data_IF_068484027941
#
_entry.id   IF_068484027941
#
_cell.length_a   1.000
_cell.length_b   1.000
_cell.length_c   1.000
_cell.angle_alpha   90.00
_cell.angle_beta   90.00
_cell.angle_gamma   90.00
#
_symmetry.space_group_name_H-M   'P 1'
#
loop_
_entity.id
_entity.type
_entity.pdbx_description
1 polymer ?
#
# COMPACT_ATOMS: atom_id res chain seq x y z
N UNK A 1 8.29 37.01 -13.14
CA UNK A 1 9.02 35.92 -13.22
C UNK A 1 8.19 34.61 -12.76
N UNK A 2 8.05 33.57 -13.54
CA UNK A 2 6.74 32.69 -13.75
C UNK A 2 6.92 31.58 -13.33
N UNK A 3 6.98 31.19 -12.18
CA UNK A 3 7.94 30.15 -11.02
C UNK A 3 6.85 28.87 -11.53
N UNK A 4 6.91 28.35 -11.60
CA UNK A 4 6.80 26.34 -12.22
C UNK A 4 5.55 26.40 -10.86
N UNK A 5 4.46 26.21 -11.29
CA UNK A 5 3.13 25.83 -11.13
C UNK A 5 3.62 23.84 -12.09
N UNK A 6 4.33 23.26 -12.25
CA UNK A 6 4.42 22.03 -12.80
C UNK A 6 4.71 20.93 -11.86
N UNK A 7 5.46 20.82 -10.62
CA UNK A 7 5.38 20.30 -9.45
C UNK A 7 4.06 19.43 -8.92
N UNK A 8 2.34 20.54 -8.93
CA UNK A 8 1.97 20.09 -8.39
C UNK A 8 0.65 18.95 -9.00
N UNK A 9 0.84 18.95 -10.16
CA UNK A 9 0.30 18.41 -11.11
C UNK A 9 0.46 16.53 -11.38
N UNK A 10 1.98 16.28 -10.66
CA UNK A 10 2.27 15.33 -10.61
C UNK A 10 1.98 14.43 -9.14
N UNK A 11 1.63 14.95 -8.16
CA UNK A 11 1.20 15.04 -7.16
C UNK A 11 -0.26 13.87 -6.77
N UNK A 12 -0.73 14.46 -7.64
CA UNK A 12 -2.23 14.12 -8.04
C UNK A 12 -2.57 12.67 -8.62
N UNK A 13 -1.94 12.30 -9.19
CA UNK A 13 -1.52 10.81 -10.04
C UNK A 13 -1.52 9.61 -8.92
N UNK A 14 -0.33 10.25 -7.96
CA UNK A 14 0.10 9.48 -7.12
C UNK A 14 -0.50 8.71 -6.32
N UNK A 15 -1.47 8.57 -5.92
CA UNK A 15 -1.95 8.22 -4.48
C UNK A 15 -3.53 7.80 -4.27
N UNK A 16 -4.25 6.89 -5.51
CA UNK A 16 -5.26 6.40 -5.58
C UNK A 16 -5.53 5.07 -5.20
N UNK A 17 -4.85 4.93 -3.49
CA UNK A 17 -5.03 3.60 -3.12
C UNK A 17 -6.10 3.27 -2.45
N UNK A 18 -7.10 3.82 -2.76
CA UNK A 18 -8.52 3.50 -2.33
C UNK A 18 -9.02 1.92 -2.64
N UNK A 19 -8.45 1.71 -3.59
CA UNK A 19 -8.78 -0.26 -3.95
C UNK A 19 -8.00 -0.53 -2.73
N UNK A 20 -7.15 -0.49 -2.45
CA UNK A 20 -6.80 -1.20 -0.71
C UNK A 20 -7.11 -0.39 -0.25
N UNK A 21 -7.01 0.45 0.53
CA UNK A 21 -7.17 1.51 1.86
C UNK A 21 -8.63 1.57 1.76
N UNK A 22 -9.26 1.60 1.36
CA UNK A 22 -10.77 1.62 1.58
C UNK A 22 -11.36 -0.12 1.48
N UNK A 23 -10.33 -1.01 1.40
CA UNK A 23 -11.41 -2.87 1.05
C UNK A 23 -11.34 -3.04 3.06
N UNK A 24 -11.99 -3.53 3.22
CA UNK A 24 -12.75 -3.94 4.41
C UNK A 24 -12.00 -5.26 4.77
N UNK A 25 -11.97 -6.01 3.67
CA UNK A 25 -11.11 -7.29 3.83
C UNK A 25 -10.48 -6.91 4.28
N UNK A 26 -9.29 -6.17 3.66
CA UNK A 26 -7.90 -6.08 3.86
C UNK A 26 -7.93 -5.24 4.46
N UNK A 27 -8.64 -4.72 5.44
CA UNK A 27 -8.60 -4.24 6.49
C UNK A 27 -8.39 -4.65 8.01
N UNK A 28 -9.63 -5.44 7.61
CA UNK A 28 -9.72 -6.62 8.94
C UNK A 28 -9.08 -7.43 8.70
N UNK A 29 -8.25 -7.88 7.59
CA UNK A 29 -6.95 -9.03 7.81
C UNK A 29 -5.83 -8.47 8.42
N UNK A 30 -5.14 -7.03 8.10
CA UNK A 30 -4.47 -6.88 8.67
C UNK A 30 -4.56 -6.27 10.51
N UNK A 31 -5.76 -5.62 10.63
CA UNK A 31 -5.94 -5.55 12.10
C UNK A 31 -5.87 -7.15 12.97
N UNK A 32 -6.47 -7.86 12.17
CA UNK A 32 -6.17 -9.63 13.01
C UNK A 32 -4.85 -9.69 13.32
N UNK A 33 -3.79 -9.49 12.10
CA UNK A 33 -2.36 -9.74 12.17
C UNK A 33 -1.91 -9.10 13.27
N UNK A 34 -2.34 -7.80 13.54
CA UNK A 34 -1.59 -6.37 14.17
C UNK A 34 -2.06 -7.41 16.14
N UNK A 35 -3.38 -7.45 15.98
CA UNK A 35 -3.92 -8.05 16.85
C UNK A 35 -3.30 -9.31 17.52
N UNK A 36 -3.11 -10.39 16.83
CA UNK A 36 -2.36 -12.04 17.09
C UNK A 36 -0.94 -11.19 17.38
N UNK A 37 -0.54 -10.31 16.53
CA UNK A 37 1.26 -9.90 17.04
C UNK A 37 1.08 -8.80 18.78
N UNK A 38 0.19 -8.80 18.87
CA UNK A 38 0.36 -8.08 20.66
C UNK A 38 0.43 -9.31 21.48
N UNK A 39 -0.05 -10.43 20.95
CA UNK A 39 0.32 -11.60 21.86
C UNK A 39 1.61 -11.81 22.26
N UNK A 40 2.57 -11.26 21.19
CA UNK A 40 4.37 -11.45 21.63
C UNK A 40 4.69 -10.59 22.44
N UNK A 41 5.36 -11.52 23.31
CA UNK A 41 6.41 -11.14 24.88
C UNK A 41 7.40 -10.58 24.41
N UNK A 42 7.79 -11.49 23.48
CA UNK A 42 9.30 -10.90 22.96
C UNK A 42 8.82 -9.56 21.78
N UNK A 43 9.51 -8.07 22.82
CA UNK A 43 9.11 -7.43 21.69
C UNK A 43 10.04 -6.78 20.59
N UNK A 44 11.36 -7.23 20.62
CA UNK A 44 12.34 -7.61 19.13
C UNK A 44 11.81 -8.52 18.25
N UNK A 45 11.14 -9.64 18.41
CA UNK A 45 10.05 -11.04 17.76
C UNK A 45 8.92 -9.72 17.17
N UNK A 46 8.34 -9.31 17.93
CA UNK A 46 7.23 -8.71 17.50
C UNK A 46 7.19 -7.46 16.70
N UNK A 47 8.08 -7.04 16.84
CA UNK A 47 9.07 -5.70 15.62
C UNK A 47 9.07 -6.54 14.25
N UNK A 48 10.22 -7.49 14.81
CA UNK A 48 10.77 -8.36 13.06
C UNK A 48 9.64 -8.77 12.49
N UNK A 49 9.02 -9.25 13.20
CA UNK A 49 7.28 -9.86 12.05
C UNK A 49 6.45 -9.06 11.79
N UNK A 50 6.06 -8.14 12.56
CA UNK A 50 5.81 -6.46 11.79
C UNK A 50 6.32 -6.44 11.14
N UNK A 51 7.13 -6.36 10.90
CA UNK A 51 7.96 -5.43 9.67
C UNK A 51 8.42 -6.19 8.66
N UNK A 52 8.25 -7.72 9.21
CA UNK A 52 8.23 -8.54 7.38
C UNK A 52 7.48 -8.95 7.14
N UNK A 53 6.43 -9.04 7.58
CA UNK A 53 4.93 -8.81 6.81
C UNK A 53 4.56 -7.04 5.98
N UNK A 54 4.77 -6.39 6.56
CA UNK A 54 4.68 -4.85 5.78
C UNK A 54 5.27 -4.56 4.58
N UNK A 55 7.14 -5.12 4.72
CA UNK A 55 7.70 -5.55 3.67
C UNK A 55 6.79 -6.23 2.58
N UNK A 56 6.64 -7.38 2.70
CA UNK A 56 5.62 -7.99 2.06
C UNK A 56 4.53 -7.51 1.24
N UNK A 57 3.63 -6.59 2.22
CA UNK A 57 2.35 -5.88 2.00
C UNK A 57 2.51 -4.98 1.04
N UNK A 58 4.01 -3.61 1.11
CA UNK A 58 4.77 -3.22 0.14
C UNK A 58 4.88 -3.72 -1.23
N UNK A 59 5.28 -4.95 -1.34
CA UNK A 59 6.05 -5.44 -2.73
C UNK A 59 5.00 -6.14 -3.54
N UNK A 60 3.76 -6.08 -2.33
CA UNK A 60 2.37 -6.90 -3.12
C UNK A 60 1.86 -5.78 -3.66
N UNK A 61 1.52 -4.26 -3.11
CA UNK A 61 1.38 -3.46 -3.30
C UNK A 61 1.38 -2.83 -4.67
N UNK A 62 3.05 -2.91 -4.90
CA UNK A 62 3.33 -2.57 -5.98
C UNK A 62 3.58 -3.32 -7.12
N UNK A 63 3.47 -4.43 -7.17
CA UNK A 63 3.26 -5.49 -8.22
C UNK A 63 1.42 -5.16 -8.17
N UNK A 64 0.66 -5.14 -7.46
CA UNK A 64 -1.09 -4.56 -8.04
C UNK A 64 -1.21 -3.27 -8.92
N UNK A 65 -0.42 -2.65 -8.33
CA UNK A 65 -0.26 -1.37 -8.91
C UNK A 65 -0.07 -1.23 -9.93
N UNK A 66 1.41 -1.95 -10.79
CA UNK A 66 1.60 -2.25 -12.03
C UNK A 66 0.11 -3.04 -12.87
N UNK A 67 -0.09 -3.75 -12.15
CA UNK A 67 -1.16 -5.00 -12.73
C UNK A 67 -2.26 -4.41 -13.24
N UNK A 68 -2.56 -3.20 -12.50
CA UNK A 68 -3.52 -2.54 -12.37
C UNK A 68 -3.48 -1.09 -13.72
N UNK A 69 -2.06 -0.95 -13.70
CA UNK A 69 -2.05 0.12 -14.70
C UNK A 69 -2.16 -0.47 -15.76
N UNK A 70 -1.21 -1.59 -16.01
CA UNK A 70 -1.70 -2.17 -17.56
C UNK A 70 -2.62 -2.60 -17.85
N UNK A 71 -3.55 -3.00 -16.88
CA UNK A 71 -5.05 -3.45 -17.32
C UNK A 71 -5.63 -2.12 -17.92
N UNK A 72 -5.27 -0.99 -17.19
CA UNK A 72 -5.97 0.34 -17.88
C UNK A 72 -5.62 0.76 -19.31
N UNK A 73 -4.22 0.10 -19.74
CA UNK A 73 -3.56 0.80 -20.76
C UNK A 73 -4.08 -0.16 -21.84
N UNK A 74 -4.31 -1.61 -21.36
CA UNK A 74 -4.95 -2.31 -22.79
C UNK A 74 -6.75 -1.91 -22.72
N UNK A 75 -6.86 -1.00 -22.17
CA UNK A 75 -8.47 -0.86 -22.41
C UNK A 75 -8.78 0.51 -23.02
N UNK A 76 -7.60 1.06 -23.57
CA UNK A 76 -7.58 2.20 -24.40
C UNK A 76 -7.63 2.08 -25.88
N UNK A 77 -7.24 0.44 -26.03
CA UNK A 77 -7.40 0.26 -27.21
C UNK A 77 -8.78 -1.15 -27.66
#
# INVERSE_FOLDING_TARGET
>A
MKLKNNSIENEQLANNRGWKEKNEKYLTNLQKFLDATDSIKDKELQRHIIGRMLKCDLVLTEIAESEIQKAKENKQV
#
